data_IF_282546847960
#
_entry.id   IF_282546847960
#
_cell.length_a   1.000
_cell.length_b   1.000
_cell.length_c   1.000
_cell.angle_alpha   90.00
_cell.angle_beta   90.00
_cell.angle_gamma   90.00
#
_symmetry.space_group_name_H-M   'P 1'
#
loop_
_entity.id
_entity.type
_entity.pdbx_description
1 polymer ?
#
# COMPACT_ATOMS: atom_id res chain seq x y z
N UNK A 1 -0.67 9.13 -13.77
CA UNK A 1 0.28 8.48 -13.14
C UNK A 1 -0.06 6.47 -12.68
N UNK A 2 -1.20 6.26 -12.72
CA UNK A 2 -1.15 4.95 -12.84
C UNK A 2 -1.15 4.15 -14.18
N UNK A 3 -0.76 4.88 -16.13
CA UNK A 3 -0.62 4.51 -16.73
C UNK A 3 0.85 4.44 -17.26
N UNK A 4 1.79 5.11 -16.38
CA UNK A 4 3.07 5.70 -16.35
C UNK A 4 3.84 3.92 -15.64
N UNK A 5 2.50 3.87 -14.17
CA UNK A 5 2.85 2.60 -13.50
C UNK A 5 2.95 1.25 -13.74
N UNK A 6 1.96 1.28 -14.78
CA UNK A 6 1.79 -0.47 -15.86
C UNK A 6 2.83 -0.40 -17.09
N UNK A 7 2.89 0.71 -17.82
CA UNK A 7 4.07 0.94 -19.07
C UNK A 7 5.04 0.12 -18.66
N UNK A 8 5.97 0.67 -17.68
CA UNK A 8 7.05 0.76 -17.36
C UNK A 8 7.17 -0.80 -16.54
N UNK A 9 6.30 -2.06 -16.72
CA UNK A 9 6.87 -3.26 -15.34
C UNK A 9 6.07 -4.26 -16.51
N UNK A 10 6.66 -4.36 -17.37
CA UNK A 10 6.40 -5.75 -18.71
C UNK A 10 7.87 -6.02 -18.48
N UNK A 11 7.70 -6.77 -17.41
CA UNK A 11 8.76 -7.63 -17.18
C UNK A 11 8.50 -9.23 -17.88
N UNK A 12 8.94 -9.30 -19.14
CA UNK A 12 9.23 -10.52 -19.71
C UNK A 12 10.30 -10.85 -19.88
N UNK A 13 10.58 -12.31 -19.53
CA UNK A 13 12.06 -12.66 -19.78
C UNK A 13 13.11 -12.65 -18.81
N UNK A 14 13.21 -13.76 -17.62
CA UNK A 14 14.46 -14.14 -17.36
C UNK A 14 16.04 -13.90 -17.92
N UNK A 15 16.62 -13.17 -17.72
CA UNK A 15 18.13 -13.00 -18.40
C UNK A 15 18.38 -12.20 -17.87
N UNK A 16 18.00 -10.37 -18.75
CA UNK A 16 18.80 -9.74 -18.40
C UNK A 16 18.90 -8.34 -17.24
N UNK A 17 18.28 -8.92 -16.03
CA UNK A 17 17.79 -7.92 -15.07
C UNK A 17 19.16 -8.05 -13.71
N UNK A 18 20.23 -8.87 -13.92
CA UNK A 18 21.36 -8.70 -13.19
C UNK A 18 21.86 -7.67 -14.05
N UNK A 19 22.33 -7.16 -14.33
CA UNK A 19 23.19 -6.00 -14.76
C UNK A 19 22.85 -4.35 -14.10
N UNK A 20 21.52 -4.39 -14.44
CA UNK A 20 20.84 -3.28 -14.16
C UNK A 20 20.94 -3.02 -12.37
N UNK A 21 20.81 -4.35 -11.70
CA UNK A 21 20.89 -4.33 -10.68
C UNK A 21 22.17 -3.82 -9.80
N UNK A 22 23.42 -3.66 -10.52
CA UNK A 22 24.47 -3.02 -9.61
C UNK A 22 24.33 -1.53 -9.69
N UNK A 23 23.75 -1.02 -10.16
CA UNK A 23 23.40 0.95 -10.12
C UNK A 23 22.65 1.29 -9.23
N UNK A 24 21.53 0.72 -8.58
CA UNK A 24 20.50 0.56 -7.27
C UNK A 24 20.85 0.65 -6.29
N UNK A 25 23.08 0.49 -5.96
CA UNK A 25 23.46 0.28 -4.97
C UNK A 25 23.54 1.57 -4.01
N UNK A 26 23.11 2.66 -4.36
CA UNK A 26 23.40 3.91 -3.52
C UNK A 26 21.80 4.17 -3.25
N UNK A 27 20.76 4.44 -3.31
CA UNK A 27 19.62 5.08 -2.65
C UNK A 27 19.09 4.02 -1.70
N UNK A 28 19.57 4.11 -0.31
CA UNK A 28 18.85 4.43 0.55
C UNK A 28 17.85 5.18 0.69
N UNK A 29 16.81 4.24 0.30
CA UNK A 29 15.49 5.14 0.34
C UNK A 29 14.81 4.25 1.81
N UNK A 30 14.85 5.97 2.76
CA UNK A 30 14.23 5.82 3.83
C UNK A 30 12.74 6.01 3.58
N UNK A 31 11.98 5.13 3.65
CA UNK A 31 10.57 5.32 3.84
C UNK A 31 9.88 4.74 5.30
N UNK A 32 8.94 6.00 5.27
CA UNK A 32 7.93 6.46 7.03
C UNK A 32 6.90 6.18 6.72
N UNK A 33 6.38 5.50 7.64
CA UNK A 33 4.92 5.64 7.40
C UNK A 33 4.30 6.53 8.74
N UNK A 34 4.59 7.44 8.98
CA UNK A 34 4.15 8.18 10.51
C UNK A 34 4.04 9.16 10.21
N UNK A 35 2.96 9.28 8.59
CA UNK A 35 2.65 10.15 8.25
C UNK A 35 0.90 9.70 7.42
N UNK A 36 0.18 10.52 8.28
CA UNK A 36 -1.36 10.18 7.57
C UNK A 36 -2.54 11.02 6.89
N UNK A 37 -1.49 11.65 5.94
CA UNK A 37 -2.23 13.15 5.13
C UNK A 37 -2.33 12.88 4.00
N UNK A 38 -1.95 11.80 3.07
CA UNK A 38 -2.18 11.52 1.72
C UNK A 38 -1.94 10.71 1.29
N UNK A 39 -3.38 10.05 0.94
CA UNK A 39 -3.74 8.64 0.06
C UNK A 39 -2.72 8.29 -0.87
N UNK A 40 -1.98 9.15 -1.68
CA UNK A 40 -0.49 8.68 -2.42
C UNK A 40 0.61 8.95 -2.10
N UNK A 41 1.79 8.47 -2.25
CA UNK A 41 3.32 8.33 -1.73
C UNK A 41 3.71 9.43 -2.16
N UNK A 42 4.86 10.00 -1.48
CA UNK A 42 4.84 11.67 -1.45
C UNK A 42 6.58 12.34 -1.04
N UNK A 43 7.39 12.72 -1.47
CA UNK A 43 8.18 13.03 -0.45
C UNK A 43 8.14 14.14 0.98
N UNK A 44 8.96 13.65 1.86
CA UNK A 44 9.06 14.62 2.88
C UNK A 44 10.19 15.10 2.43
N UNK A 45 11.06 16.56 1.96
CA UNK A 45 11.94 17.45 1.86
C UNK A 45 12.33 18.19 2.75
N UNK A 46 11.23 18.58 3.79
CA UNK A 46 11.39 19.62 4.81
C UNK A 46 11.95 19.50 5.76
N UNK A 47 12.01 17.84 6.48
CA UNK A 47 12.36 17.66 7.94
C UNK A 47 13.87 17.24 7.95
N UNK A 48 14.00 16.87 6.75
CA UNK A 48 15.87 16.62 6.88
C UNK A 48 16.46 17.62 5.32
N UNK A 49 17.37 18.48 5.94
CA UNK A 49 18.28 19.16 4.75
C UNK A 49 18.82 17.69 3.68
N UNK A 50 18.68 18.05 2.33
CA UNK A 50 19.51 17.28 1.25
C UNK A 50 18.81 15.72 1.80
N UNK A 51 18.22 15.28 2.53
CA UNK A 51 17.54 14.03 3.05
C UNK A 51 16.42 13.56 2.54
N UNK A 52 15.62 13.78 1.19
CA UNK A 52 14.47 13.04 1.00
C UNK A 52 14.08 12.12 1.42
N UNK A 53 12.76 11.88 2.47
CA UNK A 53 12.40 10.51 2.68
C UNK A 53 10.99 10.02 1.87
N UNK A 54 10.98 8.95 1.66
CA UNK A 54 9.83 8.52 1.11
C UNK A 54 8.12 8.61 1.87
N UNK A 55 7.31 9.14 2.03
CA UNK A 55 6.09 8.95 2.87
C UNK A 55 5.57 8.01 2.21
N UNK A 56 4.88 7.19 3.00
CA UNK A 56 3.96 5.77 2.83
C UNK A 56 2.79 5.67 3.59
N UNK A 57 1.85 6.44 3.30
CA UNK A 57 0.85 6.15 4.57
C UNK A 57 0.35 5.25 5.32
N UNK A 58 0.29 5.25 6.41
CA UNK A 58 -0.59 3.83 6.90
C UNK A 58 -1.87 4.42 7.49
N UNK A 59 -2.86 3.20 7.25
CA UNK A 59 -4.39 3.54 7.44
C UNK A 59 -4.61 2.87 8.74
N UNK A 60 -4.74 4.18 9.60
CA UNK A 60 -5.16 4.35 11.34
C UNK A 60 -6.73 3.94 11.41
N UNK A 61 -7.39 4.34 10.42
CA UNK A 61 -9.23 4.57 10.86
C UNK A 61 -9.38 2.87 9.86
N UNK A 62 -8.77 1.76 9.65
CA UNK A 62 -9.19 0.61 10.06
C UNK A 62 -8.47 -0.63 10.42
N UNK A 63 -7.23 0.29 11.17
CA UNK A 63 -6.56 -0.89 11.80
C UNK A 63 -7.36 -1.90 12.47
N UNK A 64 -6.17 -2.97 12.24
CA UNK A 64 -7.31 -4.28 13.61
C UNK A 64 -7.13 -4.42 14.68
N UNK A 65 -5.92 -3.08 15.25
CA UNK A 65 -6.25 -2.91 16.56
C UNK A 65 -7.40 -1.89 16.95
N UNK A 66 -8.32 -1.45 15.85
CA UNK A 66 -9.41 -0.91 16.55
C UNK A 66 -10.42 -2.12 17.03
N UNK A 67 -10.69 -3.53 16.07
CA UNK A 67 -11.37 -4.38 16.88
C UNK A 67 -10.38 -4.99 18.51
N UNK A 68 -9.46 -4.33 18.81
CA UNK A 68 -9.32 -4.68 20.66
C UNK A 68 -9.46 -3.17 21.24
N UNK A 69 -9.32 -1.83 20.42
CA UNK A 69 -9.91 -0.72 21.54
C UNK A 69 -11.59 -0.58 21.43
N UNK A 70 -11.90 -1.08 20.78
CA UNK A 70 -13.18 -0.80 20.50
C UNK A 70 -14.37 -1.81 20.51
N UNK A 71 -15.34 -1.73 21.65
CA UNK A 71 -15.98 -2.92 21.70
C UNK A 71 -17.41 -3.21 21.00
N UNK A 72 -17.41 -2.31 20.25
CA UNK A 72 -18.70 -2.08 19.46
C UNK A 72 -17.85 -2.05 17.45
N UNK A 73 -16.44 -2.53 17.70
CA UNK A 73 -15.94 -2.60 16.03
C UNK A 73 -15.94 -4.04 16.15
N UNK A 74 -16.16 -5.13 15.33
CA UNK A 74 -16.05 -6.42 15.61
C UNK A 74 -15.35 -6.50 14.31
N UNK A 75 -15.02 -7.95 14.09
CA UNK A 75 -14.21 -8.60 12.69
C UNK A 75 -15.36 -8.10 11.52
N UNK A 76 -16.64 -8.42 11.66
CA UNK A 76 -17.48 -7.69 10.98
C UNK A 76 -17.55 -6.75 10.42
N UNK A 77 -17.46 -5.42 11.39
CA UNK A 77 -17.08 -4.06 10.56
C UNK A 77 -16.04 -3.63 10.01
N UNK A 78 -15.17 -4.37 10.76
CA UNK A 78 -13.51 -4.38 10.03
C UNK A 78 -14.08 -4.75 8.65
N UNK A 79 -14.36 -6.19 8.42
CA UNK A 79 -14.59 -6.24 6.92
C UNK A 79 -15.43 -5.82 5.95
N UNK A 80 -16.84 -5.24 6.51
CA UNK A 80 -17.51 -4.01 5.53
C UNK A 80 -16.67 -2.88 5.15
N UNK A 81 -16.08 -2.34 6.33
CA UNK A 81 -15.20 -0.80 6.02
C UNK A 81 -14.09 -1.06 4.96
N UNK A 82 -13.01 -2.25 5.20
CA UNK A 82 -12.51 -2.81 4.54
C UNK A 82 -12.38 -2.62 3.12
N UNK A 83 -13.94 -3.49 2.91
CA UNK A 83 -14.53 -3.78 1.69
C UNK A 83 -15.01 -2.53 0.89
N UNK A 84 -15.31 -1.57 1.43
CA UNK A 84 -16.30 -0.62 0.89
C UNK A 84 -14.90 0.80 0.82
N UNK A 85 -13.66 0.48 1.77
CA UNK A 85 -12.67 1.30 1.45
C UNK A 85 -12.05 0.52 -0.07
N UNK A 86 -11.70 -0.52 -0.06
CA UNK A 86 -11.22 -0.95 -1.50
C UNK A 86 -11.64 -0.62 -2.69
N UNK A 87 -13.40 -0.46 -2.75
CA UNK A 87 -14.13 -0.54 -3.91
C UNK A 87 -14.31 1.33 -3.85
N UNK A 88 -14.39 1.75 -2.72
CA UNK A 88 -14.04 3.50 -3.51
C UNK A 88 -12.86 3.62 -3.46
N UNK A 89 -11.70 3.40 -3.36
CA UNK A 89 -10.01 3.52 -4.24
C UNK A 89 -10.49 2.80 -5.25
N UNK A 90 -10.60 1.60 -5.70
CA UNK A 90 -10.73 1.08 -7.29
C UNK A 90 -11.28 1.81 -8.10
N UNK A 91 -12.46 2.64 -7.95
CA UNK A 91 -13.76 3.31 -8.75
C UNK A 91 -13.10 4.51 -8.99
N UNK A 92 -12.25 5.10 -7.88
CA UNK A 92 -11.70 6.71 -7.90
C UNK A 92 -10.08 6.14 -9.33
N UNK A 93 -9.34 5.03 -8.53
CA UNK A 93 -8.71 4.64 -9.70
C UNK A 93 -8.83 4.43 -11.43
N UNK A 94 -9.93 3.55 -11.13
CA UNK A 94 -10.63 3.24 -12.96
C UNK A 94 -11.03 4.42 -13.64
N UNK A 95 -11.46 5.83 -12.77
CA UNK A 95 -11.15 7.46 -12.56
C UNK A 95 -10.16 8.05 -13.35
N UNK A 96 -9.26 7.31 -13.03
CA UNK A 96 -7.98 8.08 -13.29
C UNK A 96 -7.23 8.60 -12.62
N UNK A 97 -7.54 8.65 -11.16
CA UNK A 97 -7.25 8.77 -9.84
C UNK A 97 -6.93 7.56 -8.93
N UNK A 98 -5.80 7.25 -8.94
CA UNK A 98 -4.90 5.87 -8.36
C UNK A 98 -4.52 6.54 -7.38
N UNK A 99 -5.15 5.32 -6.36
CA UNK A 99 -4.74 5.72 -4.54
C UNK A 99 -3.77 4.14 -3.96
N UNK A 100 -3.49 4.34 -3.39
CA UNK A 100 -2.54 3.38 -2.60
C UNK A 100 -4.00 3.04 -0.92
N UNK A 101 -4.36 1.72 -0.45
CA UNK A 101 -4.38 1.14 0.29
C UNK A 101 -3.45 0.59 1.20
N UNK A 102 -3.78 0.80 2.42
CA UNK A 102 -3.02 0.09 3.39
C UNK A 102 -3.72 -0.63 4.50
N UNK A 103 -3.21 -1.67 4.68
CA UNK A 103 -3.82 -2.63 6.19
C UNK A 103 -2.96 -2.89 7.11
N UNK A 104 -3.34 -2.37 8.08
CA UNK A 104 -2.49 -2.78 9.26
C UNK A 104 -3.56 -4.08 10.11
N UNK A 105 -2.36 -4.82 9.85
CA UNK A 105 -2.47 -6.36 10.90
C UNK A 105 -1.72 -6.73 11.86
N UNK A 106 -2.39 -7.10 12.94
CA UNK A 106 -2.02 -7.80 13.97
C UNK A 106 -2.24 -9.00 14.20
N UNK A 107 -1.23 -9.92 14.45
CA UNK A 107 -1.84 -11.53 14.18
C UNK A 107 -2.37 -11.89 15.73
N UNK A 108 -1.67 -11.38 16.78
CA UNK A 108 -2.73 -11.49 18.01
C UNK A 108 -4.03 -10.91 18.10
N UNK A 109 -4.32 -10.65 17.06
CA UNK A 109 -5.79 -9.85 16.91
C UNK A 109 -6.69 -10.44 15.70
N UNK A 110 -6.43 -10.02 14.32
CA UNK A 110 -6.99 -10.77 13.26
C UNK A 110 -6.83 -12.20 12.83
N UNK A 111 -5.58 -12.44 13.96
CA UNK A 111 -5.22 -14.08 13.35
C UNK A 111 -5.61 -14.60 14.65
N UNK A 112 -6.55 -14.28 15.40
CA UNK A 112 -7.12 -15.06 16.05
C UNK A 112 -8.34 -16.35 15.51
N UNK A 113 -8.24 -17.26 15.86
CA UNK A 113 -9.58 -18.17 15.36
C UNK A 113 -10.84 -17.41 14.82
N UNK A 114 -11.46 -16.82 16.02
CA UNK A 114 -12.66 -16.20 15.94
C UNK A 114 -12.72 -14.77 14.57
N UNK A 115 -12.00 -14.83 14.34
CA UNK A 115 -11.72 -13.29 14.14
C UNK A 115 -11.12 -13.49 12.53
N UNK A 116 -9.89 -14.25 12.05
CA UNK A 116 -9.56 -14.76 10.52
C UNK A 116 -10.09 -14.92 9.68
N UNK A 117 -11.46 -15.35 9.74
CA UNK A 117 -12.61 -15.27 8.67
C UNK A 117 -12.85 -13.83 7.93
N UNK A 118 -12.84 -12.88 8.54
CA UNK A 118 -12.48 -11.69 7.99
C UNK A 118 -11.65 -11.47 7.44
N UNK A 119 -10.49 -11.50 7.61
CA UNK A 119 -9.46 -11.55 6.75
C UNK A 119 -9.08 -11.97 5.51
N UNK A 120 -9.43 -13.24 5.40
CA UNK A 120 -9.78 -14.57 4.15
C UNK A 120 -10.67 -13.88 3.40
N UNK A 121 -12.43 -13.09 4.13
CA UNK A 121 -13.53 -12.52 2.96
C UNK A 121 -12.72 -11.46 2.47
N UNK A 122 -11.51 -10.62 3.04
CA UNK A 122 -11.53 -9.37 2.78
C UNK A 122 -10.50 -9.68 1.40
N UNK A 123 -9.63 -10.59 1.48
CA UNK A 123 -8.60 -11.41 -0.19
C UNK A 123 -9.78 -11.50 -0.62
N UNK A 124 -10.45 -12.59 -0.63
CA UNK A 124 -11.39 -13.24 -1.62
C UNK A 124 -12.60 -12.20 -2.36
N UNK A 125 -12.46 -10.83 -1.65
CA UNK A 125 -13.13 -9.78 -2.24
C UNK A 125 -11.94 -8.96 -2.83
N UNK A 126 -11.02 -9.27 -2.36
CA UNK A 126 -9.90 -8.03 -3.64
C UNK A 126 -9.68 -8.96 -4.85
N UNK A 127 -9.57 -10.32 -4.31
CA UNK A 127 -9.03 -11.38 -5.67
C UNK A 127 -9.70 -10.82 -6.89
N UNK A 128 -11.61 -10.75 -6.72
CA UNK A 128 -12.54 -10.36 -7.69
C UNK A 128 -11.77 -9.43 -8.84
N UNK A 129 -11.00 -8.98 -8.57
CA UNK A 129 -10.61 -7.32 -9.56
C UNK A 129 -9.41 -7.87 -10.20
N UNK A 130 -9.09 -7.66 -11.53
CA UNK A 130 -7.84 -8.44 -12.17
C UNK A 130 -7.09 -6.73 -12.20
N UNK A 131 -7.31 -5.81 -11.96
CA UNK A 131 -7.09 -4.04 -12.19
C UNK A 131 -6.48 -3.67 -10.16
N UNK A 132 -6.35 -5.41 -9.45
CA UNK A 132 -5.93 -4.79 -8.41
C UNK A 132 -4.05 -4.62 -8.36
N UNK A 133 -3.27 -3.99 -7.50
CA UNK A 133 -1.97 -4.35 -7.61
C UNK A 133 -2.02 -4.61 -6.10
N UNK A 134 -1.26 -5.78 -5.75
CA UNK A 134 -0.58 -5.80 -4.07
C UNK A 134 0.91 -6.16 -4.23
N UNK A 135 1.24 -4.72 -3.77
CA UNK A 135 2.59 -4.37 -3.35
C UNK A 135 2.79 -4.49 -2.06
N UNK A 136 4.84 -4.98 -1.76
CA UNK A 136 5.20 -4.20 -0.74
C UNK A 136 5.48 -2.85 -0.89
N UNK A 137 6.08 -2.20 0.09
CA UNK A 137 6.34 -0.68 0.82
C UNK A 137 7.80 -0.34 -0.49
N UNK A 138 8.34 -1.35 -0.27
CA UNK A 138 9.70 -1.19 -0.93
C UNK A 138 9.32 -1.65 -2.14
N UNK A 139 8.44 -2.31 -3.04
CA UNK A 139 8.02 -1.97 -4.07
C UNK A 139 7.73 -0.88 -4.92
N UNK A 140 7.04 -0.07 -3.54
CA UNK A 140 6.29 1.34 -4.41
C UNK A 140 7.56 2.36 -4.09
N UNK A 141 8.40 2.29 -3.65
CA UNK A 141 9.25 3.50 -3.48
C UNK A 141 9.89 3.81 -4.71
N UNK A 142 10.32 2.71 -5.34
CA UNK A 142 11.35 3.37 -6.74
C UNK A 142 10.17 3.71 -7.94
N UNK A 143 8.42 3.27 -7.51
CA UNK A 143 8.15 3.84 -8.85
C UNK A 143 7.16 5.05 -8.12
N UNK A 144 7.84 5.60 -6.96
CA UNK A 144 7.48 7.20 -6.97
C UNK A 144 9.08 7.89 -7.15
N UNK A 145 9.87 7.86 -7.51
CA UNK A 145 10.95 8.68 -7.68
C UNK A 145 10.79 8.44 -9.09
N UNK A 146 10.69 7.42 -10.06
CA UNK A 146 10.49 7.33 -11.28
C UNK A 146 9.17 8.55 -11.64
N UNK A 147 8.33 9.10 -10.66
CA UNK A 147 6.97 10.17 -11.39
C UNK A 147 7.44 11.11 -10.57
N UNK A 148 8.54 11.41 -9.30
CA UNK A 148 8.45 12.40 -8.86
C UNK A 148 9.75 12.95 -8.25
N UNK A 149 11.18 12.78 -8.92
CA UNK A 149 12.33 12.48 -8.48
C UNK A 149 12.99 13.16 -7.25
N UNK A 150 13.48 12.84 -5.98
CA UNK A 150 13.69 13.41 -5.11
C UNK A 150 14.49 14.26 -4.95
#
# INVERSE_FOLDING_TARGET
MAAALKSSMHISGAGESFMAASKLSFLKLYTTMHDCSADVPFWDRDTVPGKPVAIMRYRVDFDSMQIWTDQAFGPGQWLAYAVRNFDQVLREGREGNPKMMSLGLDLQIIGCAGRIWALGQCFAHVRKHDDRWGATRHQIAPGLAVVDPA
#
